data_IF_841008477223
#
_entry.id   IF_841008477223
#
_cell.length_a   1.000
_cell.length_b   1.000
_cell.length_c   1.000
_cell.angle_alpha   90.00
_cell.angle_beta   90.00
_cell.angle_gamma   90.00
#
_symmetry.space_group_name_H-M   'P 1'
#
loop_
_entity.id
_entity.type
_entity.pdbx_description
1 polymer ?
#
# COMPACT_ATOMS: atom_id res chain seq x y z
N UNK A 1 -8.58 68.08 11.74
CA UNK A 1 -9.43 66.88 11.34
C UNK A 1 -8.88 65.75 11.03
N UNK A 2 -8.04 64.58 11.80
CA UNK A 2 -7.68 63.32 11.03
C UNK A 2 -8.51 62.28 10.89
N UNK A 3 -8.36 62.09 9.88
CA UNK A 3 -8.75 60.25 9.51
C UNK A 3 -8.17 59.40 9.82
N UNK A 4 -8.68 58.77 10.64
CA UNK A 4 -8.64 57.19 11.21
C UNK A 4 -8.98 56.44 9.91
N UNK A 5 -8.15 55.74 9.31
CA UNK A 5 -7.84 54.58 8.32
C UNK A 5 -8.66 53.56 9.17
N UNK A 6 -9.55 52.81 9.27
CA UNK A 6 -10.23 51.61 9.78
C UNK A 6 -9.67 50.58 8.47
N UNK A 7 -8.61 49.81 8.65
CA UNK A 7 -8.29 48.37 7.71
C UNK A 7 -9.05 47.22 8.10
N UNK A 8 -10.08 47.09 7.31
CA UNK A 8 -10.77 45.74 7.91
C UNK A 8 -10.01 44.33 7.36
N UNK A 9 -9.35 43.59 8.34
CA UNK A 9 -8.47 42.31 7.81
C UNK A 9 -9.51 41.23 7.57
N UNK A 10 -10.01 40.60 6.26
CA UNK A 10 -11.19 39.66 5.62
C UNK A 10 -9.98 38.35 6.00
N UNK A 11 -10.02 37.75 6.88
CA UNK A 11 -9.73 36.17 7.82
C UNK A 11 -10.82 35.69 6.67
N UNK A 12 -9.99 35.04 5.42
CA UNK A 12 -10.36 33.86 4.64
C UNK A 12 -10.09 32.35 5.47
N UNK A 13 -11.03 32.44 6.17
CA UNK A 13 -11.08 30.41 6.29
C UNK A 13 -11.45 29.85 5.12
N UNK A 14 -9.60 28.73 4.82
CA UNK A 14 -9.54 27.79 3.81
C UNK A 14 -10.31 26.93 4.47
N UNK A 15 -11.95 26.16 4.48
CA UNK A 15 -12.27 25.26 4.29
C UNK A 15 -11.42 24.26 3.79
N UNK A 16 -10.52 23.51 4.22
CA UNK A 16 -10.47 22.23 3.44
C UNK A 16 -11.61 21.21 3.00
N UNK A 17 -11.43 21.19 1.40
CA UNK A 17 -12.15 20.51 1.43
C UNK A 17 -11.63 19.03 1.48
N UNK A 18 -12.29 18.23 2.33
CA UNK A 18 -11.91 16.76 2.31
C UNK A 18 -12.82 16.21 1.05
N UNK A 19 -11.83 15.56 0.20
CA UNK A 19 -12.41 14.53 -0.70
C UNK A 19 -13.78 13.68 -0.33
N UNK A 20 -14.64 14.02 -0.28
CA UNK A 20 -15.93 12.82 -0.56
C UNK A 20 -15.53 11.88 -1.50
N UNK A 21 -15.04 10.71 -0.96
CA UNK A 21 -15.34 9.87 -2.30
C UNK A 21 -16.73 10.01 -2.32
N UNK A 22 -16.85 10.44 -3.72
CA UNK A 22 -17.95 9.80 -4.24
C UNK A 22 -18.55 8.64 -4.07
N UNK A 23 -19.60 8.08 -4.09
CA UNK A 23 -20.62 6.49 -3.89
C UNK A 23 -20.55 6.54 -5.08
N UNK A 24 -19.99 5.82 -5.73
CA UNK A 24 -20.62 5.57 -7.18
C UNK A 24 -21.31 4.28 -6.80
N UNK A 25 -22.61 4.35 -6.39
CA UNK A 25 -23.38 2.89 -6.85
C UNK A 25 -22.80 2.26 -7.88
N UNK A 26 -22.08 0.72 -7.56
CA UNK A 26 -21.42 0.07 -8.30
C UNK A 26 -22.41 -1.20 -8.92
N UNK A 27 -23.67 -0.82 -9.12
CA UNK A 27 -24.41 -2.05 -9.15
C UNK A 27 -24.80 -3.13 -8.26
N UNK A 28 -23.99 -2.68 -7.15
CA UNK A 28 -24.30 -3.62 -6.02
C UNK A 28 -25.28 -2.91 -4.85
N UNK A 29 -26.11 -3.93 -4.36
CA UNK A 29 -27.58 -2.72 -3.35
C UNK A 29 -27.26 -3.04 -2.22
N UNK A 30 -25.10 -2.69 -1.30
CA UNK A 30 -25.22 -2.46 -0.57
C UNK A 30 -24.13 -1.87 -0.59
N UNK A 31 -23.97 -0.67 -0.24
CA UNK A 31 -23.12 0.32 0.26
C UNK A 31 -22.37 0.33 1.34
N UNK A 32 -20.95 -0.10 1.33
CA UNK A 32 -20.17 -0.31 3.22
C UNK A 32 -20.02 0.90 3.56
N UNK A 33 -20.36 1.09 4.78
CA UNK A 33 -20.01 2.16 5.97
C UNK A 33 -18.38 2.12 5.73
N UNK A 34 -18.39 3.56 5.03
CA UNK A 34 -16.64 3.66 5.46
C UNK A 34 -16.07 3.60 6.93
N UNK A 35 -14.92 2.96 7.31
CA UNK A 35 -14.39 3.02 8.62
C UNK A 35 -14.00 4.09 9.54
N UNK A 36 -14.14 5.15 8.50
CA UNK A 36 -13.39 6.38 8.87
C UNK A 36 -14.87 6.91 9.57
N UNK A 37 -15.96 6.19 9.41
CA UNK A 37 -17.27 6.96 10.07
C UNK A 37 -17.90 6.13 11.59
N UNK A 38 -16.90 4.98 11.70
CA UNK A 38 -17.27 3.86 12.79
C UNK A 38 -16.73 4.18 14.41
N UNK A 39 -17.40 4.22 15.03
CA UNK A 39 -16.35 4.53 16.47
C UNK A 39 -17.25 2.83 17.40
N UNK A 40 -16.21 2.41 17.45
CA UNK A 40 -16.09 1.42 18.54
C UNK A 40 -16.33 2.01 19.65
N UNK A 41 -17.56 1.36 20.86
CA UNK A 41 -17.82 2.18 22.08
C UNK A 41 -17.95 1.51 23.15
N UNK A 42 -17.80 0.00 22.60
CA UNK A 42 -18.30 -1.27 23.63
C UNK A 42 -16.94 -1.09 24.59
N UNK A 43 -16.96 -2.03 25.73
CA UNK A 43 -15.83 -2.54 26.00
C UNK A 43 -15.15 -3.62 26.00
N UNK A 44 -15.94 -4.41 24.89
CA UNK A 44 -14.81 -5.70 24.33
C UNK A 44 -14.14 -5.62 22.93
N UNK A 45 -14.63 -4.81 22.40
CA UNK A 45 -14.11 -4.57 20.93
C UNK A 45 -12.84 -3.43 21.32
N UNK A 46 -13.24 -2.30 22.46
CA UNK A 46 -12.42 -1.58 22.63
C UNK A 46 -11.20 -1.91 23.79
N UNK A 47 -11.34 -3.07 23.99
CA UNK A 47 -10.21 -3.71 25.44
C UNK A 47 -9.42 -4.50 23.89
N UNK A 48 -9.87 -4.88 22.57
CA UNK A 48 -8.67 -5.42 22.02
C UNK A 48 -8.16 -3.83 20.61
N UNK A 49 -8.69 -3.15 20.65
CA UNK A 49 -8.21 -2.03 20.17
C UNK A 49 -7.12 -1.42 20.81
N UNK A 50 -7.39 -1.16 22.14
CA UNK A 50 -6.24 -0.69 22.66
C UNK A 50 -5.10 -1.82 23.26
N UNK A 51 -5.19 -3.39 23.17
CA UNK A 51 -4.58 -3.95 22.67
C UNK A 51 -3.73 -3.61 21.84
N UNK A 52 -4.03 -3.83 20.37
CA UNK A 52 -3.70 -3.74 19.14
C UNK A 52 -2.84 -2.28 19.17
N UNK A 53 -3.41 -1.35 19.85
CA UNK A 53 -2.73 0.11 19.73
C UNK A 53 -1.47 0.08 20.22
N UNK A 54 -1.39 -0.89 22.32
CA UNK A 54 -0.22 -0.67 22.87
C UNK A 54 0.67 -1.63 22.69
N UNK A 55 0.25 -2.99 22.19
CA UNK A 55 1.19 -4.05 22.57
C UNK A 55 1.44 -4.52 20.58
N UNK A 56 0.41 -4.66 20.23
CA UNK A 56 0.54 -5.57 18.82
C UNK A 56 1.28 -4.55 17.85
N UNK A 57 0.84 -3.60 17.21
CA UNK A 57 1.05 -2.88 16.24
C UNK A 57 2.60 -2.51 16.71
N UNK A 58 3.60 -1.95 18.13
CA UNK A 58 4.58 -1.53 18.37
C UNK A 58 5.30 -2.89 18.08
N UNK A 59 4.79 -4.28 18.49
CA UNK A 59 5.68 -5.19 18.58
C UNK A 59 5.77 -5.70 17.03
N UNK A 60 5.03 -5.62 16.22
CA UNK A 60 4.95 -5.78 14.81
C UNK A 60 5.75 -5.29 13.78
N UNK A 61 6.01 -3.82 14.67
CA UNK A 61 6.98 -3.01 13.89
C UNK A 61 8.34 -3.05 14.35
N UNK A 62 8.80 -3.22 15.68
CA UNK A 62 10.08 -4.52 16.42
C UNK A 62 10.34 -5.22 15.53
N UNK A 63 9.34 -6.27 15.31
CA UNK A 63 9.99 -7.27 14.26
C UNK A 63 10.08 -7.02 13.22
N UNK A 64 9.33 -6.47 12.37
CA UNK A 64 9.66 -6.12 10.96
C UNK A 64 11.09 -5.56 10.79
N UNK A 65 11.76 -4.54 12.08
CA UNK A 65 12.94 -4.21 12.25
C UNK A 65 14.27 -5.05 12.80
N UNK A 66 14.13 -5.84 13.55
CA UNK A 66 14.39 -6.79 14.42
C UNK A 66 14.80 -7.92 12.99
N UNK A 67 13.83 -8.38 12.52
CA UNK A 67 13.99 -9.45 11.34
C UNK A 67 14.12 -9.26 10.31
N UNK A 68 14.75 -7.69 10.00
CA UNK A 68 15.52 -7.39 8.74
C UNK A 68 14.34 -6.95 7.34
N UNK A 69 13.24 -6.91 7.79
CA UNK A 69 12.60 -6.49 6.73
C UNK A 69 12.35 -5.05 6.46
N UNK A 70 13.53 -3.71 7.28
CA UNK A 70 13.53 -2.80 6.87
C UNK A 70 14.32 -2.79 5.99
N UNK A 71 15.66 -3.64 6.79
CA UNK A 71 16.89 -3.84 6.14
C UNK A 71 16.73 -4.52 4.32
N UNK A 72 16.12 -5.07 4.22
CA UNK A 72 15.59 -5.70 2.60
C UNK A 72 15.03 -3.70 1.84
N UNK A 73 14.52 -3.41 1.77
CA UNK A 73 14.60 -1.94 1.46
C UNK A 73 15.41 -1.67 1.08
N UNK A 74 16.11 -1.13 2.79
CA UNK A 74 17.45 -0.48 2.33
C UNK A 74 18.61 -1.08 1.32
N UNK A 75 18.55 -2.44 1.27
CA UNK A 75 19.73 -3.17 0.47
C UNK A 75 18.97 -3.29 -1.04
N UNK A 76 17.75 -3.57 -1.19
CA UNK A 76 17.11 -2.87 -2.85
C UNK A 76 17.30 -1.47 -3.11
N UNK A 77 17.01 -0.67 -2.06
CA UNK A 77 17.87 0.89 -2.83
C UNK A 77 19.18 0.71 -3.09
N UNK A 78 19.89 -0.24 -2.75
CA UNK A 78 21.64 0.19 -2.98
C UNK A 78 21.53 -1.56 -3.70
N UNK A 79 21.44 -2.21 -4.68
CA UNK A 79 21.51 -3.94 -4.79
C UNK A 79 23.04 -3.77 -5.07
N UNK A 80 23.42 -4.94 -4.39
CA UNK A 80 24.74 -5.62 -4.96
C UNK A 80 24.67 -7.05 -5.17
N UNK A 81 25.52 -7.65 -5.75
CA UNK A 81 25.75 -8.88 -6.16
C UNK A 81 26.48 -9.57 -5.01
N UNK A 82 27.11 -8.68 -3.93
CA UNK A 82 27.38 -9.41 -2.30
C UNK A 82 26.20 -9.62 -1.47
N UNK A 83 25.26 -8.93 -1.64
CA UNK A 83 23.90 -9.19 -0.92
C UNK A 83 23.32 -10.49 -0.70
N UNK A 84 23.46 -11.32 0.05
CA UNK A 84 22.76 -12.55 0.21
C UNK A 84 21.31 -12.35 0.02
N UNK A 85 20.79 -12.80 -0.65
CA UNK A 85 19.07 -12.48 -0.25
C UNK A 85 18.67 -13.88 0.27
N UNK A 86 17.86 -13.66 1.51
CA UNK A 86 16.78 -14.87 2.06
C UNK A 86 15.77 -14.04 3.15
N UNK A 87 15.64 -14.98 3.95
CA UNK A 87 13.98 -15.20 4.26
C UNK A 87 13.19 -15.55 3.31
N UNK A 88 12.25 -15.06 3.50
CA UNK A 88 10.46 -15.25 2.56
C UNK A 88 10.24 -14.34 1.17
N UNK A 89 10.28 -15.20 0.38
CA UNK A 89 10.27 -13.87 -0.94
C UNK A 89 9.09 -12.71 -0.13
N UNK A 90 8.47 -13.13 0.28
CA UNK A 90 7.14 -12.27 0.58
C UNK A 90 7.21 -11.62 1.90
N UNK A 91 7.96 -11.38 2.39
CA UNK A 91 8.60 -10.58 3.79
C UNK A 91 8.68 -8.78 3.46
N UNK A 92 8.22 -8.59 2.10
CA UNK A 92 8.28 -7.12 2.06
C UNK A 92 6.54 -6.84 2.38
N UNK A 93 5.41 -7.34 2.44
CA UNK A 93 4.34 -7.57 3.13
C UNK A 93 4.02 -7.44 4.72
N UNK A 94 5.07 -7.79 5.38
CA UNK A 94 4.87 -7.75 6.54
C UNK A 94 5.02 -6.13 7.11
N UNK A 95 5.93 -5.68 6.22
CA UNK A 95 5.87 -3.90 6.59
C UNK A 95 4.51 -3.40 6.32
N UNK A 96 4.18 -4.03 4.92
CA UNK A 96 2.64 -3.26 4.47
C UNK A 96 1.65 -3.48 5.55
N UNK A 97 1.43 -4.57 5.78
CA UNK A 97 -0.16 -5.27 6.42
C UNK A 97 0.16 -4.34 7.67
N UNK A 98 1.51 -4.43 8.61
CA UNK A 98 1.39 -3.57 10.20
C UNK A 98 0.93 -2.20 9.46
N UNK A 99 1.34 -1.57 8.17
CA UNK A 99 1.30 -0.03 8.01
C UNK A 99 -0.39 -0.06 7.88
N UNK A 100 -0.69 -0.79 7.39
CA UNK A 100 -2.91 -1.04 6.96
C UNK A 100 -3.17 -0.97 8.44
N UNK A 101 -2.78 -1.91 9.53
CA UNK A 101 -3.14 -1.87 10.40
C UNK A 101 -3.44 -0.74 11.10
N UNK A 102 -1.54 -0.47 11.32
CA UNK A 102 -1.45 1.23 11.88
C UNK A 102 -2.57 2.20 11.47
N UNK A 103 -2.72 2.05 10.45
CA UNK A 103 -3.16 3.33 9.68
C UNK A 103 -4.95 3.16 10.12
N UNK A 104 -5.69 2.29 10.59
CA UNK A 104 -7.14 2.01 11.02
C UNK A 104 -6.85 2.14 12.60
N UNK A 105 -5.70 2.17 13.41
CA UNK A 105 -5.48 2.40 14.42
C UNK A 105 -5.52 4.34 14.69
N UNK A 106 -4.62 4.51 13.63
CA UNK A 106 -4.58 6.49 13.45
C UNK A 106 -5.98 6.95 13.30
N UNK A 107 -6.60 5.91 12.39
CA UNK A 107 -8.07 6.76 12.27
C UNK A 107 -9.01 6.91 13.81
N UNK A 108 -8.85 5.64 14.40
CA UNK A 108 -9.72 5.78 15.78
C UNK A 108 -8.68 6.06 16.71
N UNK A 109 -7.49 6.42 16.86
CA UNK A 109 -6.77 7.29 17.64
C UNK A 109 -5.68 7.84 17.09
N UNK A 110 -5.88 9.30 17.33
CA UNK A 110 -4.66 10.15 16.09
C UNK A 110 -3.83 10.02 17.23
N UNK A 111 -2.60 9.26 16.49
CA UNK A 111 -1.06 9.46 16.79
C UNK A 111 -0.09 9.96 15.98
N UNK A 112 0.66 11.36 16.81
CA UNK A 112 1.01 12.06 15.45
C UNK A 112 3.13 11.35 15.77
N UNK A 113 2.97 10.66 16.59
CA UNK A 113 4.31 9.83 16.80
C UNK A 113 4.40 8.79 15.89
N UNK A 114 2.98 7.87 16.01
CA UNK A 114 2.77 6.83 15.27
C UNK A 114 2.74 7.68 13.63
N UNK A 115 2.19 8.22 13.28
CA UNK A 115 2.08 8.88 11.96
C UNK A 115 3.32 9.18 11.16
N UNK A 116 4.31 9.79 12.24
CA UNK A 116 5.67 10.47 11.84
C UNK A 116 6.44 9.18 11.58
N UNK A 117 6.72 8.04 12.58
CA UNK A 117 7.05 6.78 12.19
C UNK A 117 6.77 6.02 10.86
N UNK A 118 5.75 5.56 10.69
CA UNK A 118 5.11 5.34 9.26
C UNK A 118 5.59 6.26 8.50
N UNK A 119 5.66 7.12 8.16
CA UNK A 119 6.42 8.38 7.40
C UNK A 119 7.89 8.17 6.85
N UNK A 120 8.47 7.94 7.82
CA UNK A 120 10.11 7.36 7.68
C UNK A 120 9.95 5.64 7.33
N UNK A 121 9.42 5.26 7.79
CA UNK A 121 9.22 3.72 7.00
C UNK A 121 8.80 3.98 5.33
N UNK A 122 8.11 4.66 5.43
CA UNK A 122 7.57 5.40 3.70
C UNK A 122 8.95 5.71 2.78
N UNK A 123 9.89 6.67 3.64
CA UNK A 123 10.84 6.69 2.88
C UNK A 123 11.70 5.86 2.17
N UNK A 124 12.03 4.73 3.21
CA UNK A 124 12.85 3.65 2.97
C UNK A 124 12.37 2.80 2.05
N UNK A 125 11.03 2.44 2.24
CA UNK A 125 10.21 2.08 1.11
C UNK A 125 10.15 2.67 -0.38
N UNK A 126 9.95 3.73 -0.85
CA UNK A 126 10.13 4.70 -1.62
C UNK A 126 11.36 4.39 -2.32
N UNK A 127 12.60 4.54 -1.39
CA UNK A 127 14.05 4.69 -1.82
C UNK A 127 14.40 3.29 -2.39
N UNK A 128 13.56 1.98 -2.40
CA UNK A 128 13.68 0.84 -2.91
C UNK A 128 13.16 0.47 -4.07
N UNK A 129 12.10 1.71 -4.47
CA UNK A 129 11.61 1.56 -5.73
C UNK A 129 11.95 1.21 -7.07
N UNK A 130 11.59 0.87 -8.16
CA UNK A 130 13.06 1.18 -9.24
C UNK A 130 12.26 2.06 -10.34
N UNK A 131 12.92 2.96 -11.28
CA UNK A 131 12.46 4.07 -11.80
C UNK A 131 11.12 3.44 -12.81
N UNK A 132 11.06 2.22 -12.87
CA UNK A 132 9.69 1.87 -13.94
C UNK A 132 8.62 1.76 -12.78
N UNK A 133 8.50 1.50 -11.69
CA UNK A 133 7.75 1.14 -10.59
C UNK A 133 7.94 0.28 -9.93
N UNK A 134 8.41 -1.14 -10.78
CA UNK A 134 8.69 -2.08 -9.74
C UNK A 134 9.45 -2.24 -8.45
N UNK A 135 8.86 -3.08 -7.54
CA UNK A 135 8.98 -3.27 -6.18
C UNK A 135 9.06 -4.50 -5.76
N UNK A 136 9.83 -5.40 -4.98
CA UNK A 136 10.11 -6.52 -4.13
C UNK A 136 11.37 -6.95 -4.86
N UNK A 137 11.59 -6.49 -2.98
CA UNK A 137 13.28 -6.42 -2.69
C UNK A 137 13.80 -8.24 -2.92
N UNK A 138 13.54 -9.12 -2.90
CA UNK A 138 13.62 -10.51 -2.90
C UNK A 138 14.24 -10.61 -4.54
N UNK A 139 14.38 -9.46 -5.17
CA UNK A 139 14.86 -9.68 -6.56
C UNK A 139 15.47 -8.23 -6.71
N UNK A 140 15.40 -7.29 -6.09
CA UNK A 140 15.93 -5.81 -6.93
C UNK A 140 17.14 -5.74 -5.49
N UNK A 141 17.62 -6.61 -4.35
CA UNK A 141 18.58 -5.93 -3.59
C UNK A 141 19.93 -7.30 -4.23
N UNK A 142 19.56 -8.32 -5.33
CA UNK A 142 20.45 -8.98 -5.82
C UNK A 142 20.06 -9.41 -7.01
N UNK A 143 20.14 -8.29 -8.40
CA UNK A 143 19.24 -8.70 -9.61
C UNK A 143 19.78 -10.25 -10.56
N UNK A 144 21.59 -10.49 -9.98
CA UNK A 144 21.82 -11.95 -10.49
C UNK A 144 21.67 -12.73 -9.86
N UNK A 145 21.63 -12.60 -8.31
CA UNK A 145 21.05 -13.75 -7.55
C UNK A 145 20.24 -13.62 -6.45
N UNK A 146 18.81 -13.38 -6.88
CA UNK A 146 17.63 -13.01 -6.72
C UNK A 146 17.51 -14.19 -5.50
N UNK A 147 16.35 -14.08 -4.99
CA UNK A 147 15.15 -15.19 -4.23
C UNK A 147 15.07 -16.35 -5.17
N UNK A 148 15.27 -17.13 -4.58
CA UNK A 148 15.34 -18.77 -5.37
C UNK A 148 13.84 -19.34 -6.07
N UNK A 149 13.16 -18.30 -5.06
CA UNK A 149 11.64 -18.56 -5.38
C UNK A 149 11.14 -17.51 -6.38
N UNK A 150 11.87 -15.92 -6.48
CA UNK A 150 11.71 -15.31 -7.00
C UNK A 150 12.29 -15.61 -8.73
N UNK A 151 12.58 -16.80 -9.28
CA UNK A 151 13.36 -16.95 -10.61
C UNK A 151 14.17 -16.16 -11.42
N UNK A 152 14.60 -16.26 -12.62
CA UNK A 152 15.56 -15.73 -13.53
C UNK A 152 15.19 -14.02 -13.96
N UNK A 153 13.75 -14.10 -13.96
CA UNK A 153 13.43 -12.90 -14.77
C UNK A 153 12.20 -12.07 -13.74
N UNK A 154 11.46 -11.33 -13.80
CA UNK A 154 10.48 -10.42 -13.19
C UNK A 154 8.91 -11.75 -13.78
N UNK A 155 8.07 -11.47 -13.05
CA UNK A 155 6.99 -12.01 -13.19
C UNK A 155 7.49 -13.87 -13.43
N UNK A 156 8.68 -14.79 -13.67
CA UNK A 156 8.25 -15.83 -14.09
C UNK A 156 7.87 -16.78 -13.24
N UNK A 157 8.29 -16.64 -11.97
CA UNK A 157 7.29 -17.38 -10.81
C UNK A 157 6.15 -17.02 -10.00
N UNK A 158 5.12 -16.25 -10.51
CA UNK A 158 4.09 -15.03 -9.78
C UNK A 158 2.80 -16.44 -9.19
N UNK A 159 2.94 -17.45 -10.32
CA UNK A 159 1.88 -18.27 -10.18
C UNK A 159 2.25 -19.65 -9.58
N UNK A 160 3.61 -19.28 -9.10
CA UNK A 160 3.85 -20.05 -7.85
C UNK A 160 3.99 -20.12 -6.73
N UNK A 161 5.45 -19.42 -6.44
CA UNK A 161 5.97 -19.26 -5.02
C UNK A 161 6.61 -17.93 -5.21
N UNK A 162 6.57 -16.86 -6.17
CA UNK A 162 7.64 -15.63 -6.00
C UNK A 162 6.77 -14.70 -5.20
N UNK A 163 5.53 -14.65 -5.06
CA UNK A 163 4.34 -13.66 -4.78
C UNK A 163 4.92 -12.46 -4.67
N UNK A 164 5.07 -11.81 -6.02
CA UNK A 164 5.08 -10.71 -6.27
C UNK A 164 3.99 -9.77 -6.90
N UNK A 165 2.96 -10.57 -7.13
CA UNK A 165 1.23 -10.23 -7.05
C UNK A 165 0.67 -10.21 -6.10
N UNK A 166 1.07 -11.30 -4.90
CA UNK A 166 0.68 -10.90 -3.51
C UNK A 166 1.60 -9.56 -2.59
N UNK A 167 2.63 -9.43 -3.13
CA UNK A 167 3.50 -8.30 -2.53
C UNK A 167 2.59 -6.60 -3.00
N UNK A 168 2.33 -6.74 -4.52
CA UNK A 168 1.37 -5.91 -5.08
C UNK A 168 0.19 -5.77 -4.08
N UNK A 169 -0.64 -6.86 -3.97
CA UNK A 169 -2.00 -6.82 -3.39
C UNK A 169 -1.82 -5.80 -1.55
N UNK A 170 -0.86 -6.86 -0.51
CA UNK A 170 -0.87 -5.90 0.34
C UNK A 170 -0.18 -4.28 0.89
N UNK A 171 0.72 -4.25 -0.52
CA UNK A 171 0.94 -2.81 -1.00
C UNK A 171 -0.03 -1.66 -1.26
N UNK A 172 -1.33 -2.19 -1.69
CA UNK A 172 -2.55 -1.42 -2.39
C UNK A 172 -3.17 -1.23 -0.95
N UNK A 173 -3.54 -2.42 -0.34
CA UNK A 173 -4.86 -2.33 0.81
C UNK A 173 -4.00 -1.41 1.82
N UNK A 174 -2.51 -1.69 2.02
CA UNK A 174 -2.18 -1.06 2.94
C UNK A 174 -1.77 0.83 2.75
N UNK A 175 -1.67 0.95 1.41
CA UNK A 175 -1.51 2.40 1.00
C UNK A 175 -2.97 3.36 0.97
N UNK A 176 -4.16 2.75 0.84
CA UNK A 176 -5.41 2.85 0.67
C UNK A 176 -5.68 3.01 2.07
N UNK A 177 -5.58 1.99 2.71
CA UNK A 177 -6.10 2.17 4.39
C UNK A 177 -5.80 3.12 4.90
N UNK A 178 -4.13 3.58 4.43
CA UNK A 178 -3.23 4.93 5.19
C UNK A 178 -3.47 6.42 4.56
N UNK A 179 -4.21 6.12 3.06
CA UNK A 179 -4.52 7.53 2.44
C UNK A 179 -6.34 7.97 3.04
N UNK A 180 -7.06 6.45 3.57
CA UNK A 180 -8.22 6.88 4.07
C UNK A 180 -8.19 7.91 5.31
N UNK A 181 -7.59 7.25 6.19
CA UNK A 181 -6.89 7.66 7.53
C UNK A 181 -6.16 8.79 7.95
N UNK A 182 -5.38 9.15 6.93
CA UNK A 182 -4.83 10.32 6.97
C UNK A 182 -4.74 11.23 5.94
N UNK A 183 -5.30 11.38 4.90
CA UNK A 183 -5.05 12.39 3.52
C UNK A 183 -3.87 11.83 3.16
N UNK A 184 -3.12 11.08 3.52
CA UNK A 184 -1.75 11.48 2.78
C UNK A 184 -1.64 10.87 1.89
N UNK A 185 -0.74 11.18 0.75
CA UNK A 185 -0.53 10.52 -0.64
C UNK A 185 0.42 9.39 -0.91
N UNK A 186 1.70 9.62 -0.12
CA UNK A 186 3.02 9.33 -0.31
C UNK A 186 3.11 7.97 -0.27
N UNK A 187 2.61 7.09 0.42
CA UNK A 187 2.35 5.33 0.03
C UNK A 187 1.39 4.88 -0.87
N UNK A 188 0.46 6.00 -0.96
CA UNK A 188 -1.23 5.73 -2.21
C UNK A 188 0.08 5.63 -3.55
N UNK A 189 0.91 6.87 -3.54
CA UNK A 189 1.83 7.05 -4.65
C UNK A 189 2.59 6.00 -5.24
N UNK A 190 3.33 5.19 -4.51
CA UNK A 190 4.29 4.25 -4.05
C UNK A 190 3.40 3.17 -5.02
N UNK A 191 2.31 3.19 -4.42
CA UNK A 191 1.57 1.60 -4.74
C UNK A 191 0.68 2.04 -5.97
N UNK A 192 0.35 2.85 -6.61
CA UNK A 192 -0.12 3.70 -8.10
C UNK A 192 1.30 3.17 -8.69
N UNK A 193 2.62 3.81 -8.65
CA UNK A 193 3.56 3.50 -9.47
C UNK A 193 3.95 1.92 -9.63
N UNK A 194 3.64 1.09 -8.92
CA UNK A 194 3.97 -0.35 -9.35
C UNK A 194 2.95 -1.22 -9.62
N UNK A 195 1.49 -0.90 -9.33
CA UNK A 195 0.10 -1.04 -10.19
C UNK A 195 0.54 -0.57 -11.69
N UNK A 196 0.79 0.07 -12.00
CA UNK A 196 0.94 0.96 -13.22
C UNK A 196 2.51 -0.01 -13.62
N UNK A 197 3.33 -0.75 -13.42
CA UNK A 197 4.56 -1.60 -13.58
C UNK A 197 3.54 -2.42 -14.22
N UNK A 198 2.53 -3.41 -13.32
CA UNK A 198 2.39 -4.75 -13.60
C UNK A 198 0.88 -3.91 -14.57
N UNK A 199 0.38 -3.14 -14.62
CA UNK A 199 -0.84 -3.14 -16.06
C UNK A 199 0.26 -2.69 -17.31
N UNK A 200 1.45 -2.32 -17.11
CA UNK A 200 1.98 -1.86 -18.84
C UNK A 200 3.21 -3.23 -18.87
N UNK A 201 3.03 -4.24 -18.08
CA UNK A 201 3.70 -5.80 -18.44
C UNK A 201 3.02 -7.12 -18.29
N UNK A 202 1.75 -6.80 -17.99
CA UNK A 202 1.17 -7.95 -17.45
C UNK A 202 -0.30 -7.89 -18.68
N UNK A 203 -0.56 -8.74 -19.12
CA UNK A 203 -1.89 -8.66 -20.54
C UNK A 203 -1.44 -9.53 -21.47
N UNK A 204 -2.44 -8.84 -22.34
CA UNK A 204 -2.12 -9.79 -23.64
C UNK A 204 -2.34 -8.59 -25.16
N UNK A 205 -1.65 -7.69 -24.80
CA UNK A 205 -1.05 -6.49 -25.83
C UNK A 205 0.04 -7.24 -26.06
N UNK A 206 0.46 -6.16 -27.30
CA UNK A 206 2.24 -6.71 -27.58
C UNK A 206 3.52 -6.33 -26.40
N UNK A 207 4.20 -7.19 -26.05
CA UNK A 207 5.36 -7.23 -25.33
C UNK A 207 4.72 -7.20 -24.22
N UNK A 208 3.62 -7.52 -23.49
CA UNK A 208 3.18 -8.08 -22.26
C UNK A 208 3.04 -9.65 -22.17
N UNK A 209 3.02 -10.09 -20.85
CA UNK A 209 3.31 -10.99 -20.74
C UNK A 209 1.53 -11.69 -19.80
N UNK A 210 1.00 -12.82 -20.33
CA UNK A 210 -0.27 -13.41 -19.74
C UNK A 210 0.53 -14.28 -18.43
N UNK A 211 0.17 -13.90 -17.41
CA UNK A 211 0.49 -14.09 -16.17
C UNK A 211 -0.37 -13.91 -14.97
N UNK A 212 -0.95 -15.11 -14.15
CA UNK A 212 -2.05 -14.55 -12.87
C UNK A 212 -1.32 -14.96 -11.82
N UNK A 213 -1.90 -13.89 -10.62
CA UNK A 213 -1.60 -14.17 -9.35
C UNK A 213 -1.36 -15.63 -8.90
N UNK A 214 -0.56 -16.11 -8.05
CA UNK A 214 -0.70 -17.55 -7.21
C UNK A 214 -1.27 -17.35 -6.23
N UNK A 215 -1.40 -16.47 -5.92
CA UNK A 215 -1.98 -16.25 -4.48
C UNK A 215 -3.04 -15.07 -4.40
N UNK A 216 -4.55 -15.24 -4.19
CA UNK A 216 -5.29 -14.37 -4.34
C UNK A 216 -5.15 -12.66 -3.34
N UNK A 217 -4.90 -12.06 -4.08
CA UNK A 217 -5.42 -10.44 -3.34
C UNK A 217 -5.45 -9.28 -4.12
N UNK A 218 -4.28 -9.56 -5.64
CA UNK A 218 -4.00 -8.37 -6.24
C UNK A 218 -5.77 -7.78 -7.02
N UNK A 219 -6.46 -9.07 -7.38
CA UNK A 219 -7.83 -8.69 -7.92
C UNK A 219 -8.39 -7.63 -7.16
N UNK A 220 -8.91 -8.04 -5.78
CA UNK A 220 -9.40 -7.03 -4.80
C UNK A 220 -8.66 -5.76 -4.87
N UNK A 221 -7.42 -6.36 -4.62
CA UNK A 221 -6.75 -4.22 -4.27
C UNK A 221 -6.61 -3.46 -5.22
N UNK A 222 -6.37 -4.36 -6.41
CA UNK A 222 -6.93 -3.27 -7.67
C UNK A 222 -8.48 -2.47 -8.31
N UNK A 223 -9.53 -3.40 -7.68
CA UNK A 223 -10.73 -3.08 -7.27
C UNK A 223 -10.92 -1.69 -6.57
N UNK A 224 -9.90 -2.16 -5.25
CA UNK A 224 -10.09 -0.89 -4.62
C UNK A 224 -9.20 0.36 -5.05
N UNK A 225 -8.42 -0.10 -5.49
CA UNK A 225 -7.58 0.99 -6.10
C UNK A 225 -8.15 1.31 -7.15
N UNK A 226 -9.27 1.45 -8.25
CA UNK A 226 -9.87 1.96 -8.97
C UNK A 226 -10.93 2.62 -8.36
N UNK A 227 -11.36 2.38 -7.06
CA UNK A 227 -12.60 2.74 -6.58
C UNK A 227 -12.05 4.30 -5.65
N UNK A 228 -10.44 4.35 -5.72
CA UNK A 228 -10.06 5.66 -4.91
C UNK A 228 -9.41 6.57 -5.52
N UNK A 229 -9.11 5.62 -7.20
CA UNK A 229 -8.32 6.88 -8.54
C UNK A 229 -9.49 7.38 -9.00
N UNK A 230 -10.53 6.26 -9.38
CA UNK A 230 -10.96 6.49 -10.79
C UNK A 230 -10.84 5.89 -12.16
N UNK A 231 -9.13 5.30 -12.05
CA UNK A 231 -8.30 4.83 -12.84
C UNK A 231 -8.71 3.51 -13.00
N UNK A 232 -9.56 3.35 -14.77
CA UNK A 232 -10.39 2.05 -15.29
C UNK A 232 -9.31 0.99 -15.25
N UNK A 233 -7.89 1.34 -15.85
CA UNK A 233 -7.30 0.15 -15.82
C UNK A 233 -7.18 -0.54 -15.02
N UNK A 234 -6.75 -0.20 -13.70
CA UNK A 234 -7.01 -1.15 -12.10
C UNK A 234 -7.89 -2.01 -12.32
N UNK A 235 -9.25 -1.48 -12.38
CA UNK A 235 -10.18 -2.12 -12.47
C UNK A 235 -9.89 -3.85 -13.92
N UNK A 236 -10.17 -2.97 -15.02
CA UNK A 236 -9.68 -4.32 -16.15
C UNK A 236 -8.37 -5.00 -15.45
N UNK A 237 -7.78 -4.24 -15.12
CA UNK A 237 -6.44 -5.45 -14.73
C UNK A 237 -6.69 -6.31 -13.86
N UNK A 238 -7.40 -6.01 -12.92
CA UNK A 238 -8.24 -6.65 -11.71
C UNK A 238 -9.00 -8.35 -12.45
N UNK A 239 -9.95 -7.57 -13.34
CA UNK A 239 -10.70 -8.64 -14.56
C UNK A 239 -10.17 -9.59 -15.35
N UNK A 240 -8.66 -9.03 -15.49
CA UNK A 240 -7.80 -9.93 -16.88
C UNK A 240 -7.34 -10.95 -15.67
N UNK A 241 -7.06 -10.64 -14.34
CA UNK A 241 -6.49 -11.36 -13.40
C UNK A 241 -7.80 -12.87 -13.01
N UNK A 242 -8.79 -12.32 -13.04
CA UNK A 242 -9.70 -13.39 -12.91
C UNK A 242 -10.16 -14.15 -14.43
N UNK A 243 -10.55 -13.16 -15.55
CA UNK A 243 -10.38 -14.17 -16.62
C UNK A 243 -9.54 -15.20 -16.84
N UNK A 244 -8.33 -14.58 -16.56
CA UNK A 244 -7.05 -15.53 -17.44
C UNK A 244 -7.18 -16.80 -15.96
N UNK A 245 -7.58 -16.78 -14.96
CA UNK A 245 -7.47 -17.92 -13.96
C UNK A 245 -8.24 -19.63 -14.56
N UNK A 246 -9.22 -19.02 -15.85
CA UNK A 246 -10.44 -19.99 -15.89
C UNK A 246 -12.01 -20.01 -15.42
N UNK A 247 -12.29 -20.90 -15.97
CA UNK A 247 -13.95 -20.19 -15.64
C UNK A 247 -14.07 -21.94 -14.98
#
# INVERSE_FOLDING_TARGET
MRKVLVTTLLVTATVGSQAQVKNQSHGYPIDPVPFTSVKVTDSFWGQRLNASREVTIPLAFSKCEETGRYQNFVNAAHPSDTIKVGGLAFDDTDVYKTIEGASYLLQTYPDKKLAKYIDSVLVIVAAAQEPDGYLYTSRTMNPKHPHEWAGSKRWEKVEDLSHEFYNLGHMVEGAIAHYQATGKKNFLNIAIRYADCVCREIGTGEGQQIRVPGHQIAEMALAKLYLVTGDKKYLDQAKFFLDQRGY
#
